data_IF_937730938369
#
_entry.id   IF_937730938369
#
_cell.length_a   1.000
_cell.length_b   1.000
_cell.length_c   1.000
_cell.angle_alpha   90.00
_cell.angle_beta   90.00
_cell.angle_gamma   90.00
#
_symmetry.space_group_name_H-M   'P 1'
#
loop_
_entity.id
_entity.type
_entity.pdbx_description
1 polymer ?
#
# COMPACT_ATOMS: atom_id res chain seq x y z
N UNK A 1 17.64 3.44 1.95
CA UNK A 1 16.20 3.00 1.17
C UNK A 1 17.01 1.80 0.13
N UNK A 2 18.45 2.01 -0.73
CA UNK A 2 19.00 1.33 -1.51
C UNK A 2 18.60 -0.17 -1.06
N UNK A 3 19.45 -0.67 0.23
CA UNK A 3 19.46 -1.84 1.21
C UNK A 3 18.07 -2.61 0.91
N UNK A 4 16.66 -1.94 1.17
CA UNK A 4 15.34 -2.77 1.32
C UNK A 4 14.75 -2.88 -0.20
N UNK A 5 15.27 -1.46 -0.84
CA UNK A 5 14.73 -1.98 -2.52
C UNK A 5 15.88 -3.15 -3.13
N UNK A 6 17.20 -3.29 -2.52
CA UNK A 6 17.92 -4.69 -3.08
C UNK A 6 16.98 -5.76 -2.24
N UNK A 7 16.75 -5.79 -1.26
CA UNK A 7 15.65 -7.03 -1.01
C UNK A 7 14.48 -7.19 -1.84
N UNK A 8 13.70 -6.19 -1.96
CA UNK A 8 12.52 -6.23 -3.16
C UNK A 8 13.22 -6.77 -4.24
N UNK A 9 13.74 -6.01 -4.78
CA UNK A 9 14.60 -6.96 -6.20
C UNK A 9 14.74 -8.11 -5.92
N UNK A 10 15.84 -8.91 -4.92
CA UNK A 10 15.60 -10.17 -4.44
C UNK A 10 14.86 -11.15 -4.52
N UNK A 11 13.58 -10.61 -4.30
CA UNK A 11 12.31 -11.30 -4.00
C UNK A 11 11.95 -11.28 -5.51
N UNK A 12 11.73 -10.45 -5.89
CA UNK A 12 11.19 -10.03 -7.63
C UNK A 12 11.73 -11.30 -8.17
N UNK A 13 13.05 -10.85 -8.10
CA UNK A 13 14.17 -12.00 -9.42
C UNK A 13 13.73 -13.69 -9.56
N UNK A 14 13.27 -14.10 -8.62
CA UNK A 14 12.87 -15.72 -8.63
C UNK A 14 12.12 -16.12 -9.56
N UNK A 15 11.29 -14.61 -10.04
CA UNK A 15 9.47 -14.83 -10.65
C UNK A 15 9.55 -13.79 -12.18
N UNK A 16 9.82 -12.51 -11.63
CA UNK A 16 10.40 -11.95 -12.84
C UNK A 16 11.29 -11.96 -13.75
N UNK A 17 10.97 -11.56 -15.14
CA UNK A 17 11.73 -11.01 -16.44
C UNK A 17 12.61 -9.55 -16.17
N UNK A 18 13.54 -9.73 -16.76
CA UNK A 18 14.14 -8.77 -17.23
C UNK A 18 13.81 -7.19 -16.75
N UNK A 19 12.10 -7.14 -17.90
CA UNK A 19 11.90 -5.89 -18.48
C UNK A 19 11.23 -5.25 -17.25
N UNK A 20 10.99 -6.35 -16.30
CA UNK A 20 9.71 -6.48 -15.32
C UNK A 20 10.47 -5.61 -13.97
N UNK A 21 11.63 -6.16 -14.12
CA UNK A 21 12.73 -5.89 -12.92
C UNK A 21 12.93 -4.40 -13.09
N UNK A 22 13.03 -4.31 -14.27
CA UNK A 22 13.45 -3.22 -14.91
C UNK A 22 12.54 -1.72 -14.41
N UNK A 23 11.28 -2.14 -14.74
CA UNK A 23 10.16 -1.42 -14.49
C UNK A 23 10.23 -1.24 -12.82
N UNK A 24 10.21 -1.70 -11.52
CA UNK A 24 10.31 -1.62 -10.71
C UNK A 24 11.15 -0.94 -9.91
N UNK A 25 12.29 -0.66 -10.79
CA UNK A 25 13.73 -0.03 -10.71
C UNK A 25 13.27 1.78 -11.00
N UNK A 26 12.90 1.58 -12.00
CA UNK A 26 12.48 3.14 -12.53
C UNK A 26 10.97 3.60 -11.40
N UNK A 27 10.50 2.44 -11.13
CA UNK A 27 9.31 2.88 -10.31
C UNK A 27 9.68 3.27 -8.56
N UNK A 28 10.40 2.46 -8.13
CA UNK A 28 11.12 3.19 -7.23
C UNK A 28 12.62 4.60 -6.77
N UNK A 29 12.84 4.77 -8.19
CA UNK A 29 13.99 6.01 -8.31
C UNK A 29 13.02 7.36 -8.25
N UNK A 30 11.83 7.09 -9.57
CA UNK A 30 10.69 7.91 -9.65
C UNK A 30 9.76 8.46 -8.04
N UNK A 31 9.25 7.02 -6.72
CA UNK A 31 9.07 7.76 -5.57
C UNK A 31 10.17 8.21 -5.08
N UNK A 32 10.97 7.63 -5.04
CA UNK A 32 12.31 8.28 -4.54
C UNK A 32 12.30 9.80 -4.33
N UNK A 33 12.62 10.01 -5.73
CA UNK A 33 12.58 11.80 -5.72
C UNK A 33 11.36 12.32 -5.67
N UNK A 34 10.08 11.96 -6.07
CA UNK A 34 8.75 12.36 -5.34
C UNK A 34 8.91 12.73 -4.20
N UNK A 35 9.64 11.78 -3.06
CA UNK A 35 9.30 11.92 -2.00
C UNK A 35 10.56 12.31 -1.24
N UNK A 36 11.34 13.25 -2.30
CA UNK A 36 12.93 13.69 -1.78
C UNK A 36 12.65 14.37 -0.26
N UNK A 37 13.17 14.50 0.65
CA UNK A 37 13.13 15.48 2.14
C UNK A 37 12.17 15.12 2.59
N UNK A 38 11.47 14.46 2.43
CA UNK A 38 10.02 14.03 3.19
C UNK A 38 10.52 12.43 3.91
N UNK A 39 10.14 12.93 5.70
CA UNK A 39 10.27 12.09 6.59
C UNK A 39 8.93 11.47 7.08
N UNK A 40 8.82 9.72 7.64
CA UNK A 40 7.68 9.82 8.31
C UNK A 40 7.63 10.08 9.94
N UNK A 41 6.35 9.80 11.05
CA UNK A 41 6.60 9.87 12.06
C UNK A 41 7.14 9.76 12.56
N UNK A 42 7.90 8.67 12.24
CA UNK A 42 9.57 7.68 12.93
C UNK A 42 10.61 8.80 12.80
N UNK A 43 10.44 9.35 12.29
CA UNK A 43 11.69 10.28 11.15
C UNK A 43 12.69 9.44 10.41
N UNK A 44 12.33 8.22 9.89
CA UNK A 44 12.59 7.44 8.45
C UNK A 44 12.36 8.30 7.20
N UNK A 45 13.11 8.15 6.08
CA UNK A 45 12.80 8.52 4.54
C UNK A 45 11.45 8.38 4.25
N UNK A 46 10.29 8.88 3.53
CA UNK A 46 9.42 8.38 3.32
C UNK A 46 9.22 7.27 2.32
N UNK A 47 10.06 7.21 1.26
CA UNK A 47 10.53 6.14 0.60
C UNK A 47 10.18 4.72 0.90
N UNK A 48 11.34 4.46 2.33
CA UNK A 48 10.62 3.17 3.33
C UNK A 48 9.71 2.36 3.16
N UNK A 49 8.46 2.99 3.11
CA UNK A 49 6.60 2.95 3.12
C UNK A 49 6.83 1.96 2.19
N UNK A 50 6.57 2.88 1.05
CA UNK A 50 6.19 2.21 -0.35
C UNK A 50 7.20 1.05 -0.71
N UNK A 51 8.40 0.62 -0.48
CA UNK A 51 9.02 -0.20 -0.64
C UNK A 51 8.66 -1.69 0.43
N UNK A 52 8.41 -1.15 1.66
CA UNK A 52 7.66 -2.02 2.44
C UNK A 52 6.78 -3.43 2.23
N UNK A 53 5.68 -1.93 1.23
CA UNK A 53 4.35 -2.75 1.08
C UNK A 53 4.78 -3.23 -0.19
N UNK A 54 5.76 -3.33 -1.30
CA UNK A 54 6.38 -3.74 -2.30
C UNK A 54 6.33 -5.14 -1.81
N UNK A 55 7.48 -5.10 -0.68
CA UNK A 55 7.79 -6.34 0.00
C UNK A 55 6.89 -7.02 0.44
N UNK A 56 5.95 -6.69 1.15
CA UNK A 56 4.78 -7.83 1.75
C UNK A 56 4.27 -8.18 0.22
N UNK A 57 4.17 -7.49 -1.11
CA UNK A 57 3.55 -7.97 -2.53
C UNK A 57 4.33 -8.92 -2.53
N UNK A 58 5.12 -8.71 -3.14
CA UNK A 58 6.59 -9.59 -3.52
C UNK A 58 6.48 -11.02 -2.80
N UNK A 59 6.16 -11.25 -1.52
CA UNK A 59 6.14 -12.12 -0.79
C UNK A 59 4.64 -13.01 -1.23
N UNK A 60 3.74 -12.11 -1.76
CA UNK A 60 2.42 -12.77 -1.64
C UNK A 60 2.96 -13.12 -3.61
N UNK A 61 3.91 -13.36 -4.10
CA UNK A 61 4.09 -13.20 -5.95
C UNK A 61 2.82 -12.66 -6.76
N UNK A 62 2.83 -11.44 -6.46
CA UNK A 62 2.06 -10.11 -7.47
C UNK A 62 3.05 -9.92 -8.37
N UNK A 63 2.49 -9.46 -9.32
CA UNK A 63 2.57 -9.16 -10.54
C UNK A 63 3.25 -7.69 -10.53
N UNK A 64 4.13 -7.57 -11.99
CA UNK A 64 5.42 -6.23 -11.69
C UNK A 64 4.17 -5.45 -11.84
N UNK A 65 3.29 -4.97 -11.98
CA UNK A 65 2.25 -3.49 -12.40
C UNK A 65 2.01 -3.46 -10.92
N UNK A 66 1.34 -4.05 -9.90
CA UNK A 66 0.73 -4.55 -8.48
C UNK A 66 2.33 -4.08 -7.87
N UNK A 67 3.22 -4.46 -7.81
CA UNK A 67 4.27 -3.74 -6.68
C UNK A 67 4.69 -2.46 -7.20
N UNK A 68 4.88 -1.93 -8.78
CA UNK A 68 4.56 -0.84 -9.34
C UNK A 68 4.23 0.02 -8.88
N UNK A 69 2.60 -0.16 -8.72
CA UNK A 69 1.59 1.14 -7.96
C UNK A 69 1.76 0.79 -6.98
N UNK A 70 2.00 -0.13 -5.85
CA UNK A 70 2.50 -0.13 -4.28
C UNK A 70 3.91 0.51 -4.23
N UNK A 71 4.80 0.95 -5.22
CA UNK A 71 5.87 1.95 -4.97
C UNK A 71 5.06 3.17 -5.19
N UNK A 72 4.38 3.56 -6.03
CA UNK A 72 3.86 4.40 -6.50
C UNK A 72 2.52 5.62 -5.63
N UNK A 73 1.85 4.00 -4.91
CA UNK A 73 1.16 4.73 -4.13
C UNK A 73 0.53 6.51 -3.65
N UNK A 74 1.31 6.70 -2.74
CA UNK A 74 1.33 7.54 -2.50
C UNK A 74 2.22 9.15 -3.26
N UNK A 75 2.69 8.91 -3.95
CA UNK A 75 3.24 9.97 -4.69
C UNK A 75 2.04 10.70 -5.24
N UNK A 76 1.02 9.84 -5.82
CA UNK A 76 0.21 10.93 -6.43
C UNK A 76 -0.86 11.82 -5.45
N UNK A 77 -0.60 11.09 -4.22
CA UNK A 77 -1.58 11.63 -2.65
C UNK A 77 -0.29 12.96 -2.01
N UNK A 78 0.78 12.87 -2.14
CA UNK A 78 1.41 12.96 -1.31
C UNK A 78 2.36 14.19 -1.37
N UNK A 79 2.32 13.57 -3.32
CA UNK A 79 3.61 15.22 -4.12
C UNK A 79 2.65 16.01 -4.86
N UNK A 80 3.22 16.45 -5.73
CA UNK A 80 3.24 17.44 -6.87
C UNK A 80 3.25 16.23 -8.17
N UNK A 81 3.06 14.75 -8.54
CA UNK A 81 2.85 13.86 -9.48
C UNK A 81 1.35 13.75 -9.86
N UNK A 82 1.04 13.84 -10.91
CA UNK A 82 -0.17 13.42 -11.43
C UNK A 82 -0.40 12.23 -11.81
N UNK A 83 -1.92 12.01 -11.80
CA UNK A 83 -1.78 10.42 -12.26
C UNK A 83 -1.35 10.25 -13.90
N UNK A 84 -2.10 11.82 -14.36
CA UNK A 84 -1.55 11.70 -15.94
C UNK A 84 0.22 11.24 -16.55
N UNK A 85 1.37 11.72 -15.44
CA UNK A 85 2.56 11.88 -15.39
C UNK A 85 2.67 9.95 -15.03
N UNK A 86 2.08 9.17 -13.87
CA UNK A 86 2.42 8.31 -14.02
C UNK A 86 2.35 7.57 -15.12
N UNK A 87 0.96 7.51 -15.55
CA UNK A 87 0.73 6.90 -16.94
C UNK A 87 1.80 6.90 -18.33
N UNK A 88 2.18 8.46 -17.94
CA UNK A 88 3.20 8.39 -19.25
C UNK A 88 4.42 7.70 -19.21
N UNK A 89 4.61 7.79 -17.83
CA UNK A 89 6.39 7.12 -17.46
C UNK A 89 6.40 5.35 -17.50
N UNK A 90 5.38 5.29 -16.90
CA UNK A 90 4.78 3.46 -17.23
C UNK A 90 3.44 2.85 -17.65
N UNK A 91 2.44 2.91 -17.50
CA UNK A 91 1.51 2.30 -18.00
C UNK A 91 -0.18 2.99 -17.65
N UNK A 92 -1.16 2.80 -18.16
CA UNK A 92 -2.48 3.17 -17.93
C UNK A 92 -2.72 1.86 -16.71
N UNK A 93 -2.29 0.38 -16.77
CA UNK A 93 -2.97 0.01 -16.17
C UNK A 93 -2.35 -0.25 -14.33
N UNK A 94 -1.01 0.98 -14.39
CA UNK A 94 -0.09 1.02 -12.86
C UNK A 94 -1.07 2.27 -12.54
N UNK A 95 -1.18 3.36 -13.66
CA UNK A 95 -2.13 4.37 -13.04
C UNK A 95 -3.54 4.37 -12.49
N UNK A 96 -4.27 3.48 -13.06
CA UNK A 96 -5.59 2.80 -12.87
C UNK A 96 -5.65 2.22 -11.69
N UNK A 97 -4.36 1.01 -10.97
CA UNK A 97 -4.22 0.90 -9.36
C UNK A 97 -3.52 1.57 -8.56
N UNK A 98 -3.10 2.85 -9.11
CA UNK A 98 -2.74 3.97 -7.94
C UNK A 98 -3.80 4.72 -7.79
N UNK A 99 -4.65 5.20 -8.70
CA UNK A 99 -5.80 5.64 -8.66
C UNK A 99 -6.68 5.28 -8.12
N UNK A 100 -7.09 3.88 -7.50
CA UNK A 100 -7.67 3.10 -7.59
C UNK A 100 -7.69 3.19 -6.05
N UNK A 101 -6.34 3.07 -5.17
CA UNK A 101 -5.63 2.88 -4.21
C UNK A 101 -5.93 4.11 -3.25
N UNK A 102 -5.46 5.45 -4.10
CA UNK A 102 -5.90 6.69 -3.69
C UNK A 102 -7.52 6.94 -2.90
N UNK A 103 -7.91 6.80 -4.27
CA UNK A 103 -9.92 6.90 -3.75
C UNK A 103 -10.48 6.37 -2.43
N UNK A 104 -9.39 5.02 -2.52
CA UNK A 104 -10.22 3.68 -1.01
C UNK A 104 -9.55 4.80 0.09
N UNK A 105 -8.41 5.55 0.01
CA UNK A 105 -7.87 6.24 1.48
C UNK A 105 -8.36 7.94 0.89
N UNK A 106 -9.35 8.37 0.29
CA UNK A 106 -9.75 9.42 0.74
C UNK A 106 -11.53 9.34 1.64
N UNK A 107 -11.76 7.89 0.96
CA UNK A 107 -13.15 7.34 1.73
C UNK A 107 -12.55 7.35 2.80
N UNK A 108 -11.34 6.79 3.71
CA UNK A 108 -11.09 6.45 4.66
C UNK A 108 -11.15 7.87 6.00
N UNK A 109 -10.57 8.77 4.80
CA UNK A 109 -10.48 9.84 5.75
C UNK A 109 -11.93 10.70 5.98
N UNK A 110 -13.14 10.60 4.89
CA UNK A 110 -13.93 11.10 4.88
C UNK A 110 -15.34 10.37 5.91
N UNK A 111 -14.86 9.19 6.42
CA UNK A 111 -16.05 8.12 7.00
C UNK A 111 -15.88 8.42 8.30
N UNK A 112 -15.31 9.36 9.21
CA UNK A 112 -14.49 9.73 10.62
C UNK A 112 -15.87 9.67 11.21
N UNK A 113 -17.36 9.90 10.79
CA UNK A 113 -18.09 9.81 11.58
C UNK A 113 -19.64 9.16 11.55
N UNK A 114 -19.46 7.72 10.78
CA UNK A 114 -21.13 7.06 10.88
C UNK A 114 -20.60 5.51 10.19
N UNK A 115 -19.97 5.74 9.14
CA UNK A 115 -19.95 4.16 8.13
C UNK A 115 -18.88 3.68 7.89
N UNK A 116 -19.12 2.57 8.80
CA UNK A 116 -18.11 1.13 8.61
C UNK A 116 -18.48 0.45 7.37
N UNK A 117 -19.89 0.72 7.32
CA UNK A 117 -20.84 -0.29 6.23
C UNK A 117 -20.49 0.61 5.11
N UNK A 118 -20.15 2.41 4.60
CA UNK A 118 -20.15 2.93 3.65
C UNK A 118 -18.70 3.08 3.16
N UNK A 119 -17.63 2.39 4.04
CA UNK A 119 -16.07 1.91 3.56
C UNK A 119 -16.26 0.35 3.82
N UNK A 120 -16.73 -0.14 3.53
CA UNK A 120 -16.55 -1.39 3.16
C UNK A 120 -17.26 -1.67 1.72
N UNK A 121 -18.71 -0.76 2.12
CA UNK A 121 -19.75 -0.70 0.36
C UNK A 121 -18.76 -0.29 -0.72
N UNK A 122 -17.44 1.20 -0.70
CA UNK A 122 -16.70 1.38 -1.86
C UNK A 122 -15.48 0.52 -1.72
N UNK A 123 -15.23 -0.25 -0.42
CA UNK A 123 -13.60 -1.08 -1.46
C UNK A 123 -14.32 -2.15 -1.96
N UNK A 124 -15.59 -2.90 -2.31
CA UNK A 124 -16.29 -3.62 -2.69
C UNK A 124 -16.61 -3.26 -4.17
N UNK A 125 -16.89 -1.56 -3.96
CA UNK A 125 -17.03 -1.14 -5.89
C UNK A 125 -15.77 -1.23 -5.98
N UNK A 126 -14.36 -0.84 -5.14
CA UNK A 126 -13.01 -0.88 -5.57
C UNK A 126 -13.26 -1.77 -6.24
N UNK A 127 -13.06 -2.91 -5.32
CA UNK A 127 -13.01 -4.29 -5.71
C UNK A 127 -13.66 -5.10 -7.28
N UNK A 128 -14.61 -4.52 -7.27
CA UNK A 128 -15.28 -5.12 -8.88
C UNK A 128 -14.39 -4.02 -10.05
N UNK A 129 -13.63 -3.42 -10.07
CA UNK A 129 -12.77 -2.85 -11.15
C UNK A 129 -11.71 -4.05 -10.96
N UNK A 130 -10.87 -3.93 -9.78
CA UNK A 130 -9.77 -4.64 -10.19
C UNK A 130 -9.33 -4.61 -8.75
N UNK A 131 -9.48 -5.88 -8.11
CA UNK A 131 -9.34 -6.24 -7.31
C UNK A 131 -8.14 -6.36 -5.95
N UNK A 132 -6.56 -6.25 -7.50
CA UNK A 132 -5.68 -6.09 -6.72
C UNK A 132 -5.11 -4.48 -6.04
N UNK A 133 -6.23 -3.74 -6.59
CA UNK A 133 -6.53 -2.05 -5.49
C UNK A 133 -6.59 -2.51 -4.09
N UNK A 134 -7.70 -3.70 -3.35
CA UNK A 134 -7.54 -4.34 -1.84
C UNK A 134 -6.11 -4.61 -1.61
N UNK A 135 -5.87 -5.59 -2.26
CA UNK A 135 -4.26 -6.02 -2.36
C UNK A 135 -3.46 -4.88 -1.66
N UNK A 136 -3.09 -4.61 -2.56
CA UNK A 136 -2.52 -3.05 -2.31
C UNK A 136 -2.51 -2.22 -0.94
N UNK A 137 -3.79 -1.95 -0.70
CA UNK A 137 -4.38 -1.08 0.49
C UNK A 137 -4.53 -2.10 1.86
N UNK A 138 -4.41 -3.95 1.90
CA UNK A 138 -4.31 -4.70 2.85
C UNK A 138 -2.72 -4.60 2.94
N UNK A 139 -1.91 -4.97 2.06
CA UNK A 139 -0.37 -4.64 2.04
C UNK A 139 -0.01 -3.22 3.16
N UNK A 140 -0.06 -2.17 2.43
CA UNK A 140 -0.11 -0.37 2.85
C UNK A 140 -0.59 -0.69 4.77
N UNK A 141 -2.11 -1.11 4.69
CA UNK A 141 -2.43 -1.11 6.26
C UNK A 141 -1.86 -2.34 7.23
N UNK A 142 -1.13 -2.97 6.87
CA UNK A 142 -0.11 -4.18 7.18
C UNK A 142 0.80 -3.43 7.73
N UNK A 143 1.67 -2.85 6.25
CA UNK A 143 3.06 -1.92 7.26
C UNK A 143 2.79 -0.69 7.96
N UNK A 144 1.40 -0.53 8.17
CA UNK A 144 1.32 0.86 8.73
C UNK A 144 1.03 0.29 10.23
N UNK A 145 0.16 -0.53 10.15
CA UNK A 145 0.18 -1.43 11.93
C UNK A 145 1.07 -1.74 12.47
N UNK A 146 2.41 -2.55 11.56
CA UNK A 146 4.03 -2.81 11.94
C UNK A 146 4.74 -1.61 12.46
N UNK A 147 4.15 -0.13 12.00
CA UNK A 147 4.98 0.89 12.20
C UNK A 147 3.94 1.97 13.53
N UNK A 148 3.27 1.26 13.69
CA UNK A 148 2.01 1.63 14.40
C UNK A 148 2.30 2.40 16.07
N UNK A 149 3.91 1.99 16.75
CA UNK A 149 4.45 2.18 18.09
C UNK A 149 4.61 3.90 17.92
N UNK A 150 4.64 4.65 16.47
CA UNK A 150 5.54 6.00 16.16
C UNK A 150 4.00 6.76 16.37
N UNK A 151 2.55 6.75 16.24
CA UNK A 151 1.46 7.30 16.50
C UNK A 151 1.26 7.61 17.85
N UNK A 152 0.36 8.51 18.31
CA UNK A 152 -0.18 8.61 19.33
C UNK A 152 -0.94 7.43 19.83
N UNK A 153 -1.17 7.50 21.01
CA UNK A 153 -2.54 6.64 21.70
C UNK A 153 -3.32 6.41 21.08
N UNK A 154 -4.45 7.58 20.71
CA UNK A 154 -5.26 7.88 20.54
C UNK A 154 -5.40 7.57 19.23
N UNK A 155 -4.94 7.32 18.39
CA UNK A 155 -4.33 7.04 16.72
C UNK A 155 -4.44 5.77 16.36
N UNK A 156 -3.57 5.26 17.66
CA UNK A 156 -2.97 3.67 17.37
C UNK A 156 -4.22 3.19 17.67
N UNK A 157 -5.24 3.17 19.04
CA UNK A 157 -6.63 2.48 19.09
C UNK A 157 -7.31 2.26 17.80
N UNK A 158 -7.27 3.88 17.24
CA UNK A 158 -8.35 4.19 16.25
C UNK A 158 -7.72 2.80 15.31
N UNK A 159 -6.84 3.52 14.66
CA UNK A 159 -6.20 2.35 13.33
C UNK A 159 -6.25 0.94 13.57
N UNK A 160 -6.20 0.62 15.18
CA UNK A 160 -6.17 -1.34 15.29
C UNK A 160 -7.97 -1.42 15.24
N UNK A 161 -8.83 -0.74 15.72
CA UNK A 161 -10.15 -0.90 15.74
C UNK A 161 -10.91 -1.17 14.68
N UNK A 162 -10.38 -0.12 13.55
CA UNK A 162 -10.73 0.13 11.76
C UNK A 162 -9.99 -1.25 11.49
N UNK A 163 -8.81 -2.15 11.74
CA UNK A 163 -8.04 -2.83 11.16
C UNK A 163 -8.77 -4.05 11.42
N UNK A 164 -9.32 -4.54 12.58
CA UNK A 164 -10.00 -5.37 12.75
C UNK A 164 -11.48 -5.52 12.52
N UNK A 165 -11.97 -4.45 12.39
CA UNK A 165 -13.53 -4.54 12.13
C UNK A 165 -13.59 -4.67 10.20
N UNK A 166 -12.47 -3.95 9.56
CA UNK A 166 -12.84 -3.87 8.57
C UNK A 166 -11.67 -4.79 7.30
N UNK A 167 -10.53 -4.45 7.46
CA UNK A 167 -9.39 -5.36 6.93
C UNK A 167 -9.02 -6.54 7.11
N UNK A 168 -9.26 -7.05 8.84
CA UNK A 168 -9.08 -8.41 8.75
C UNK A 168 -9.92 -9.31 8.25
N UNK A 169 -11.65 -8.69 8.57
CA UNK A 169 -12.23 -9.25 7.53
C UNK A 169 -12.60 -9.53 6.35
N UNK A 170 -11.82 -8.73 5.52
CA UNK A 170 -11.69 -8.26 4.35
C UNK A 170 -10.86 -9.36 3.48
N UNK A 171 -9.33 -9.45 4.03
CA UNK A 171 -8.21 -10.34 3.87
C UNK A 171 -8.59 -11.51 4.31
N UNK A 172 -9.61 -12.44 5.45
CA UNK A 172 -9.87 -13.35 5.27
C UNK A 172 -11.00 -13.84 4.27
N UNK A 173 -11.95 -13.06 3.36
CA UNK A 173 -12.72 -13.33 2.72
C UNK A 173 -11.82 -13.79 1.08
N UNK A 174 -11.11 -12.61 1.12
CA UNK A 174 -10.01 -12.98 -0.12
C UNK A 174 -9.37 -14.39 0.21
N UNK A 175 -8.96 -15.03 1.24
CA UNK A 175 -8.28 -15.90 1.31
C UNK A 175 -6.73 -15.62 1.53
N UNK A 176 -6.10 -14.32 1.97
CA UNK A 176 -4.84 -13.92 1.97
C UNK A 176 -4.24 -14.02 3.71
N UNK A 177 -4.69 -15.57 3.97
CA UNK A 177 -4.35 -15.68 5.33
C UNK A 177 -3.22 -15.11 6.10
N UNK A 178 -2.11 -15.00 5.18
CA UNK A 178 -0.63 -14.38 5.84
C UNK A 178 -0.96 -12.76 5.87
N UNK A 179 -1.60 -12.33 5.13
CA UNK A 179 -1.86 -10.77 5.63
C UNK A 179 -3.20 -10.40 7.21
N UNK A 180 -4.21 -11.61 7.24
CA UNK A 180 -4.98 -11.90 7.75
C UNK A 180 -4.11 -11.68 9.05
N UNK A 181 -3.26 -13.04 9.33
CA UNK A 181 -2.84 -13.30 10.65
C UNK A 181 -1.92 -12.11 11.01
N UNK A 182 -1.41 -11.49 10.23
CA UNK A 182 0.01 -10.55 10.79
C UNK A 182 -0.84 -9.19 11.13
N UNK A 183 -2.00 -9.15 10.30
CA UNK A 183 -2.44 -7.89 11.22
C UNK A 183 -3.78 -8.16 12.27
N UNK A 184 -3.68 -9.53 12.47
CA UNK A 184 -4.86 -9.58 14.06
C UNK A 184 -3.18 -9.57 15.11
N UNK A 185 -2.04 -10.21 14.28
CA UNK A 185 -0.86 -10.06 15.49
C UNK A 185 -0.43 -9.00 16.12
N UNK A 186 -0.43 -7.86 14.73
CA UNK A 186 0.25 -6.29 15.13
C UNK A 186 -0.92 -5.78 15.61
N UNK A 187 -2.12 -5.67 15.67
CA UNK A 187 -3.10 -4.91 16.62
C UNK A 187 -3.56 -5.24 18.21
N UNK A 188 -3.09 -4.13 18.92
CA UNK A 188 -2.82 -4.12 20.06
C UNK A 188 -4.49 -4.62 20.53
N UNK A 189 -4.37 -5.85 21.92
CA UNK A 189 -5.47 -5.64 22.19
C UNK A 189 -6.25 -4.82 22.90
N UNK A 190 -8.09 -4.42 22.73
CA UNK A 190 -8.38 -3.20 23.32
C UNK A 190 -8.39 -3.90 24.78
#
# INVERSE_FOLDING_TARGET
PEDRFAELARLTSAYMDAPEEAMLRRAFEFARDAHAGQCRKSGEPFIIHPIEVGIILADLRMDAETITAALLHDTVEDTKVTAEEVERTFNPQVRALVEGVTKITRIEVESLTDEQAATIRKMFVAMSKDIRVIVIKLADRLHNMRTLAALREDRRIFKSRETLEIYAPIAHRLGINSIKCCLLYTSPSP
#
